data_IF_884664735364
#
_entry.id   IF_884664735364
#
_cell.length_a   1.000
_cell.length_b   1.000
_cell.length_c   1.000
_cell.angle_alpha   90.00
_cell.angle_beta   90.00
_cell.angle_gamma   90.00
#
_symmetry.space_group_name_H-M   'P 1'
#
loop_
_entity.id
_entity.type
_entity.pdbx_description
1 polymer ?
#
# COMPACT_ATOMS: atom_id res chain seq x y z
N UNK A 1 -14.95 -43.73 13.17
CA UNK A 1 -14.63 -42.60 13.71
C UNK A 1 -13.38 -41.79 12.55
N UNK A 2 -13.00 -42.25 11.98
CA UNK A 2 -12.05 -41.57 10.90
C UNK A 2 -12.35 -40.38 9.95
N UNK A 3 -13.50 -40.59 9.72
CA UNK A 3 -14.30 -40.07 8.30
C UNK A 3 -13.96 -38.55 8.74
N UNK A 4 -14.76 -38.26 10.26
CA UNK A 4 -15.11 -36.37 10.55
C UNK A 4 -13.95 -36.18 10.72
N UNK A 5 -12.65 -36.25 11.45
CA UNK A 5 -11.66 -36.12 11.57
C UNK A 5 -10.76 -35.25 10.05
N UNK A 6 -10.84 -36.25 9.12
CA UNK A 6 -10.46 -35.48 8.14
C UNK A 6 -11.19 -34.18 7.49
N UNK A 7 -12.46 -33.89 7.67
CA UNK A 7 -13.38 -32.58 7.08
C UNK A 7 -13.36 -31.74 7.99
N UNK A 8 -12.51 -32.12 9.56
CA UNK A 8 -12.54 -30.82 10.45
C UNK A 8 -11.51 -30.19 10.07
N UNK A 9 -10.04 -30.50 9.24
CA UNK A 9 -9.00 -30.35 9.05
C UNK A 9 -9.16 -29.76 7.84
N UNK A 10 -10.06 -30.11 6.82
CA UNK A 10 -10.02 -29.12 5.38
C UNK A 10 -11.01 -27.64 6.19
N UNK A 11 -11.65 -27.69 6.79
CA UNK A 11 -12.43 -26.54 7.09
C UNK A 11 -12.17 -25.83 7.77
N UNK A 12 -10.88 -26.15 8.66
CA UNK A 12 -10.11 -25.03 8.82
C UNK A 12 -9.11 -24.11 8.13
N UNK A 13 -8.79 -24.76 7.10
CA UNK A 13 -7.81 -24.21 6.26
C UNK A 13 -8.79 -23.40 5.22
N UNK A 14 -9.47 -23.11 5.42
CA UNK A 14 -10.36 -22.69 4.02
C UNK A 14 -11.18 -21.32 4.66
N UNK A 15 -10.82 -21.37 5.82
CA UNK A 15 -11.02 -20.17 7.49
C UNK A 15 -10.40 -18.58 7.58
N UNK A 16 -8.83 -19.82 7.05
CA UNK A 16 -7.52 -18.06 7.10
C UNK A 16 -7.36 -17.53 5.90
N UNK A 17 -7.78 -18.56 4.78
CA UNK A 17 -7.58 -17.64 3.39
C UNK A 17 -8.58 -16.18 3.43
N UNK A 18 -9.53 -16.23 4.33
CA UNK A 18 -10.72 -15.38 3.98
C UNK A 18 -10.15 -13.87 4.60
N UNK A 19 -9.22 -14.24 5.61
CA UNK A 19 -8.96 -12.75 6.58
C UNK A 19 -7.89 -12.04 6.08
N UNK A 20 -7.11 -12.62 5.21
CA UNK A 20 -6.03 -12.18 4.37
C UNK A 20 -6.65 -11.37 3.11
N UNK A 21 -7.55 -11.60 2.75
CA UNK A 21 -8.46 -11.41 1.68
C UNK A 21 -9.04 -10.09 2.10
N UNK A 22 -9.65 -10.35 3.25
CA UNK A 22 -10.51 -9.27 3.87
C UNK A 22 -9.67 -8.15 4.42
N UNK A 23 -8.53 -8.35 4.23
CA UNK A 23 -7.88 -7.03 4.90
C UNK A 23 -7.31 -6.15 4.01
N UNK A 24 -6.96 -7.02 3.04
CA UNK A 24 -6.56 -6.46 1.69
C UNK A 24 -7.65 -5.32 1.16
N UNK A 25 -8.92 -6.48 0.95
CA UNK A 25 -9.72 -5.41 0.64
C UNK A 25 -10.37 -4.29 1.42
N UNK A 26 -10.03 -4.02 2.80
CA UNK A 26 -10.36 -3.04 3.44
C UNK A 26 -9.20 -2.22 3.40
N UNK A 27 -8.04 -2.41 3.13
CA UNK A 27 -7.04 -1.38 2.96
C UNK A 27 -7.67 -0.81 1.37
N UNK A 28 -7.99 -1.59 0.20
CA UNK A 28 -8.37 -1.21 -0.96
C UNK A 28 -9.35 -0.12 -0.96
N UNK A 29 -10.29 -0.04 -0.26
CA UNK A 29 -11.67 0.31 0.02
C UNK A 29 -11.30 1.27 1.01
N UNK A 30 -10.46 1.56 1.89
CA UNK A 30 -10.15 2.77 2.84
C UNK A 30 -9.27 4.09 1.89
N UNK A 31 -8.47 3.32 1.06
CA UNK A 31 -7.95 3.85 0.13
C UNK A 31 -8.11 4.60 -1.26
N UNK A 32 -9.30 3.76 -1.68
CA UNK A 32 -9.61 4.34 -2.78
C UNK A 32 -10.99 5.12 -2.70
N UNK A 33 -11.44 5.63 -1.38
CA UNK A 33 -12.11 6.38 -0.89
C UNK A 33 -11.81 7.92 -0.75
N UNK A 34 -12.05 9.08 -1.90
CA UNK A 34 -11.62 10.20 -1.47
C UNK A 34 -9.99 10.80 -2.20
N UNK A 35 -9.80 11.85 -2.12
CA UNK A 35 -8.34 12.34 -2.35
C UNK A 35 -7.39 12.37 -1.04
N UNK A 36 -6.13 12.04 -1.12
CA UNK A 36 -5.33 12.20 -0.43
C UNK A 36 -4.20 13.15 -0.65
N UNK A 37 -3.00 13.43 0.54
CA UNK A 37 -1.73 14.51 0.50
C UNK A 37 -0.88 13.68 1.41
N UNK A 38 0.73 13.44 0.05
CA UNK A 38 1.36 12.91 0.59
C UNK A 38 2.03 14.17 2.28
N UNK A 39 1.62 13.41 3.50
CA UNK A 39 1.93 14.56 4.76
C UNK A 39 3.15 14.20 5.37
N UNK A 40 4.25 12.84 4.69
CA UNK A 40 5.52 12.82 5.29
C UNK A 40 5.59 12.10 4.20
N UNK A 41 7.38 12.32 3.53
CA UNK A 41 8.32 11.66 2.92
C UNK A 41 9.62 11.70 2.74
N UNK A 42 10.41 10.19 3.60
CA UNK A 42 11.49 10.19 3.58
C UNK A 42 12.46 9.42 2.96
N UNK A 43 13.13 9.78 2.65
CA UNK A 43 13.91 8.86 1.30
C UNK A 43 15.67 9.13 1.69
N UNK A 44 15.86 7.57 2.33
CA UNK A 44 17.37 7.98 2.69
C UNK A 44 17.62 8.44 3.73
N UNK A 45 17.01 8.84 4.52
CA UNK A 45 17.26 10.24 5.83
C UNK A 45 17.09 11.19 5.51
N UNK A 46 16.83 11.67 3.91
CA UNK A 46 15.85 13.11 3.94
C UNK A 46 14.89 13.26 3.54
N UNK A 47 14.10 14.40 4.40
CA UNK A 47 12.96 14.54 3.94
C UNK A 47 12.66 15.16 2.60
N UNK A 48 11.58 14.34 1.57
CA UNK A 48 11.33 15.33 0.51
C UNK A 48 10.07 15.31 0.62
N UNK A 49 9.13 15.84 1.67
CA UNK A 49 7.81 15.81 1.53
C UNK A 49 7.42 17.19 0.76
N UNK A 50 8.10 18.37 0.64
CA UNK A 50 8.10 19.65 -0.33
C UNK A 50 7.93 19.24 -1.47
N UNK A 51 8.19 18.39 -2.06
CA UNK A 51 8.50 18.03 -3.72
C UNK A 51 6.56 17.38 -4.10
N UNK A 52 6.09 17.21 -3.11
CA UNK A 52 4.44 16.50 -3.53
C UNK A 52 3.92 17.94 -3.21
N UNK A 53 4.33 18.76 -2.35
CA UNK A 53 3.40 19.73 -1.87
C UNK A 53 2.23 20.77 -2.91
N UNK A 54 1.19 20.66 -2.64
CA UNK A 54 -0.29 20.71 -3.74
C UNK A 54 -0.78 19.92 -4.13
N UNK A 55 0.02 18.30 -4.16
CA UNK A 55 -0.84 17.60 -5.06
C UNK A 55 -1.64 16.78 -4.30
N UNK A 56 -2.94 16.49 -4.73
CA UNK A 56 -3.85 15.42 -4.35
C UNK A 56 -3.92 14.03 -5.43
N UNK A 57 -3.67 13.25 -4.48
CA UNK A 57 -3.12 11.89 -4.70
C UNK A 57 -4.86 11.33 -5.03
N UNK A 58 -5.15 10.14 -6.10
CA UNK A 58 -6.88 9.51 -6.30
C UNK A 58 -6.32 8.03 -6.50
N UNK A 59 -6.67 7.19 -5.72
CA UNK A 59 -6.22 5.80 -6.35
C UNK A 59 -7.42 5.39 -6.40
N UNK A 60 -7.61 4.67 -7.57
CA UNK A 60 -8.75 4.34 -8.27
C UNK A 60 -8.79 2.74 -8.27
N UNK A 61 -10.38 2.30 -7.86
CA UNK A 61 -10.56 1.10 -8.22
C UNK A 61 -10.01 -0.01 -8.83
N UNK A 62 -9.94 0.40 -10.00
CA UNK A 62 -9.30 0.02 -11.28
C UNK A 62 -7.42 0.03 -11.13
N UNK A 63 -7.16 0.19 -10.21
CA UNK A 63 -5.60 0.16 -10.15
C UNK A 63 -4.94 1.43 -10.73
N UNK A 64 -5.72 2.44 -11.03
CA UNK A 64 -4.95 3.43 -11.82
C UNK A 64 -4.78 4.95 -10.00
N UNK A 65 -3.77 5.26 -10.34
CA UNK A 65 -3.07 6.43 -8.91
C UNK A 65 -2.98 7.34 -9.62
N UNK A 66 -3.32 8.76 -9.74
CA UNK A 66 -3.25 9.99 -10.37
C UNK A 66 -2.76 11.24 -9.19
N UNK A 67 -2.12 11.89 -9.36
CA UNK A 67 -1.11 12.99 -8.69
C UNK A 67 -1.73 14.61 -9.67
N UNK A 68 -2.31 14.96 -8.73
CA UNK A 68 -2.90 16.70 -9.65
C UNK A 68 -2.86 17.85 -8.75
N UNK A 69 -1.88 18.55 -8.99
CA UNK A 69 -2.05 20.16 -8.42
C UNK A 69 -3.16 21.10 -9.12
N UNK A 70 -3.69 20.84 -9.91
CA UNK A 70 -4.34 21.99 -10.50
C UNK A 70 -3.41 22.17 -12.24
N UNK A 71 -2.35 22.41 -12.12
CA UNK A 71 -1.57 22.60 -13.65
C UNK A 71 -0.79 21.58 -14.01
N UNK A 72 -0.48 20.57 -13.32
CA UNK A 72 -0.14 19.28 -13.95
C UNK A 72 -0.91 18.14 -13.21
N UNK A 73 -0.59 17.31 -14.07
CA UNK A 73 -1.81 15.61 -14.01
C UNK A 73 -0.60 14.58 -13.97
N UNK A 74 -0.35 13.53 -13.09
CA UNK A 74 0.64 12.45 -13.25
C UNK A 74 -0.07 11.40 -12.69
N UNK A 75 -0.37 9.96 -13.58
CA UNK A 75 -0.68 9.49 -14.06
C UNK A 75 0.16 7.88 -13.61
N UNK A 76 -0.45 6.99 -12.56
CA UNK A 76 0.48 6.11 -12.46
C UNK A 76 -0.36 4.86 -11.91
N UNK A 77 0.57 3.82 -11.41
CA UNK A 77 -0.92 2.47 -11.03
C UNK A 77 -0.50 2.10 -9.84
N UNK A 78 -1.33 1.53 -8.62
CA UNK A 78 -1.04 1.00 -7.71
C UNK A 78 -1.33 -0.33 -7.37
N UNK A 79 -1.74 -0.72 -6.31
CA UNK A 79 -2.06 -2.07 -5.96
C UNK A 79 -1.64 -2.79 -4.53
N UNK A 80 -2.84 -3.49 -3.81
CA UNK A 80 -2.21 -4.50 -2.27
C UNK A 80 -2.03 -5.41 -2.96
N UNK A 81 -0.83 -6.01 -3.05
CA UNK A 81 0.07 -7.25 -3.15
C UNK A 81 0.10 -8.16 -2.16
N UNK A 82 0.02 -9.65 -1.87
CA UNK A 82 -0.07 -10.30 -1.06
C UNK A 82 1.87 -11.35 -1.25
N UNK A 83 2.98 -10.92 -0.48
CA UNK A 83 4.33 -11.77 -0.85
C UNK A 83 4.33 -12.78 -0.18
N UNK A 84 3.40 -13.69 0.69
CA UNK A 84 3.30 -15.30 1.02
C UNK A 84 1.68 -15.80 1.05
N UNK A 85 0.89 -16.11 0.22
CA UNK A 85 -0.02 -16.75 0.07
C UNK A 85 -0.03 -17.96 0.87
N UNK A 86 1.09 -18.63 1.54
CA UNK A 86 1.12 -19.82 2.37
C UNK A 86 0.44 -19.72 3.98
N UNK A 87 0.50 -18.36 4.66
CA UNK A 87 -0.13 -17.98 5.81
C UNK A 87 -0.90 -16.82 5.68
N UNK A 88 -1.26 -16.46 6.73
CA UNK A 88 -2.81 -15.63 7.36
C UNK A 88 -2.02 -14.04 7.67
N UNK A 89 -1.13 -14.09 7.12
CA UNK A 89 -0.10 -12.87 8.49
C UNK A 89 0.17 -11.56 7.51
N UNK A 90 -0.90 -10.27 8.02
CA UNK A 90 -1.60 -9.59 7.46
C UNK A 90 -0.11 -8.22 7.01
N UNK A 91 1.14 -8.74 7.48
CA UNK A 91 2.43 -7.85 7.22
C UNK A 91 3.54 -8.71 6.20
N UNK A 92 2.42 -9.40 5.79
CA UNK A 92 2.72 -9.57 4.37
C UNK A 92 2.42 -9.31 2.82
N UNK A 93 1.58 -8.21 3.43
CA UNK A 93 0.33 -7.06 2.29
C UNK A 93 1.34 -6.09 2.17
N UNK A 94 1.56 -5.87 1.13
CA UNK A 94 2.80 -4.93 0.19
C UNK A 94 1.88 -3.67 -0.17
N UNK A 95 1.81 -2.16 -0.19
CA UNK A 95 1.32 -1.38 -0.83
C UNK A 95 2.22 -0.72 -1.81
N UNK A 96 2.27 -1.42 -3.72
CA UNK A 96 2.64 -1.11 -4.83
C UNK A 96 2.14 0.29 -5.05
N UNK A 97 3.11 0.85 -5.47
CA UNK A 97 3.26 2.01 -6.49
C UNK A 97 4.20 2.26 -7.65
N UNK A 98 3.85 2.37 -8.46
CA UNK A 98 4.22 2.62 -9.88
C UNK A 98 4.24 4.01 -10.50
N UNK A 99 5.23 5.27 -10.89
CA UNK A 99 4.68 6.18 -11.99
C UNK A 99 6.11 5.51 -12.57
N UNK A 100 5.70 5.97 -14.27
CA UNK A 100 6.83 5.33 -15.36
C UNK A 100 7.06 6.93 -15.80
N UNK A 101 7.73 7.91 -14.87
CA UNK A 101 7.94 9.02 -15.00
C UNK A 101 9.79 9.00 -14.47
N UNK A 102 10.63 10.15 -14.94
CA UNK A 102 12.33 10.96 -14.61
C UNK A 102 11.89 11.87 -13.39
N UNK A 103 10.89 12.20 -12.76
CA UNK A 103 10.87 13.17 -11.73
C UNK A 103 10.85 12.86 -10.88
N UNK A 104 10.60 13.48 -9.34
CA UNK A 104 10.45 13.44 -8.22
C UNK A 104 9.19 11.78 -7.98
N UNK A 105 8.30 11.71 -8.78
CA UNK A 105 7.45 10.60 -8.79
C UNK A 105 8.26 9.30 -8.55
N UNK A 106 9.29 9.10 -9.26
CA UNK A 106 10.02 7.92 -9.54
C UNK A 106 10.23 7.02 -7.84
N UNK A 107 10.37 8.49 -7.20
CA UNK A 107 10.76 8.20 -5.95
C UNK A 107 9.89 7.69 -5.26
N UNK A 108 8.57 7.55 -5.41
CA UNK A 108 7.45 6.91 -4.85
C UNK A 108 7.43 5.55 -5.41
N UNK A 109 8.14 5.07 -6.48
CA UNK A 109 8.33 3.59 -6.84
C UNK A 109 8.41 2.45 -6.37
N UNK A 110 7.81 1.66 -4.86
CA UNK A 110 8.03 0.78 -4.41
C UNK A 110 7.32 -0.25 -4.49
N UNK A 111 7.20 -1.57 -3.56
CA UNK A 111 6.48 -2.39 -2.79
C UNK A 111 6.68 -2.37 -1.73
N UNK A 112 5.90 -1.30 -1.08
CA UNK A 112 5.30 -0.61 0.25
C UNK A 112 5.68 -1.47 1.28
N UNK A 113 5.98 -1.81 2.40
CA UNK A 113 5.44 -2.32 3.90
C UNK A 113 4.48 -1.47 4.13
N UNK A 114 2.86 -1.96 5.17
CA UNK A 114 1.78 -1.18 5.44
C UNK A 114 2.28 -1.35 7.02
N UNK A 115 2.53 -0.27 7.24
CA UNK A 115 3.14 0.02 9.14
C UNK A 115 1.45 0.27 9.70
N UNK A 116 0.60 1.34 8.79
CA UNK A 116 -0.99 0.83 9.50
C UNK A 116 -1.71 1.76 8.48
N UNK A 117 -2.56 1.65 8.60
CA UNK A 117 -3.58 2.19 7.62
C UNK A 117 -5.29 2.48 8.81
N UNK A 118 -5.94 3.41 7.92
CA UNK A 118 -7.43 4.05 8.43
C UNK A 118 -7.96 4.35 7.46
N UNK A 119 -9.43 4.92 7.62
CA UNK A 119 -9.83 5.84 6.51
C UNK A 119 -9.34 7.24 6.30
N UNK A 120 -8.09 7.49 6.80
CA UNK A 120 -7.96 8.68 7.16
C UNK A 120 -6.11 8.87 6.77
N UNK A 121 -5.65 7.96 7.16
CA UNK A 121 -4.36 7.92 7.13
C UNK A 121 -3.64 6.10 6.83
N UNK A 122 -2.57 6.65 5.79
CA UNK A 122 -1.77 5.22 5.28
C UNK A 122 -0.88 5.49 5.63
N UNK A 123 0.08 4.80 6.55
CA UNK A 123 1.41 4.80 6.55
C UNK A 123 2.34 3.45 6.37
N UNK A 124 3.37 4.05 5.61
CA UNK A 124 4.16 3.06 4.32
C UNK A 124 5.73 2.86 5.46
N UNK A 125 6.30 2.21 4.64
CA UNK A 125 7.88 1.83 4.87
C UNK A 125 8.99 1.08 3.58
N UNK A 126 9.97 1.27 3.82
CA UNK A 126 10.78 0.28 2.85
C UNK A 126 11.53 -0.02 4.12
N UNK A 127 12.65 -0.79 3.63
CA UNK A 127 13.97 -1.03 4.07
C UNK A 127 15.06 -1.22 3.18
N UNK A 128 15.24 -0.40 2.70
CA UNK A 128 16.58 -1.36 1.67
C UNK A 128 17.08 -1.35 1.67
N UNK A 129 17.78 -3.04 1.46
CA UNK A 129 18.88 -3.76 1.52
C UNK A 129 20.43 -3.30 1.08
N UNK A 130 20.90 -3.65 1.87
CA UNK A 130 22.82 -2.98 1.43
C UNK A 130 23.24 -1.67 2.02
N UNK A 131 22.28 -1.42 2.96
CA UNK A 131 22.96 0.42 3.79
C UNK A 131 21.98 1.17 3.58
N UNK A 132 20.92 1.37 2.40
CA UNK A 132 20.06 2.54 1.85
C UNK A 132 19.38 2.71 2.84
N UNK A 133 19.32 2.34 4.24
CA UNK A 133 18.35 3.20 5.42
C UNK A 133 16.60 2.59 5.27
N UNK A 134 16.33 3.34 5.95
CA UNK A 134 14.43 3.12 5.82
C UNK A 134 14.06 4.13 5.10
N UNK A 135 13.21 3.87 4.53
CA UNK A 135 12.15 5.17 3.40
C UNK A 135 10.80 4.94 4.67
N UNK A 136 10.06 6.16 4.40
CA UNK A 136 8.98 6.42 4.83
C UNK A 136 7.80 7.15 4.32
N UNK A 137 7.08 6.65 4.23
CA UNK A 137 5.94 8.00 2.95
C UNK A 137 4.38 7.16 3.64
N UNK A 138 3.63 8.84 4.27
CA UNK A 138 3.15 8.98 5.27
C UNK A 138 1.89 9.09 4.00
N UNK A 139 0.67 8.91 3.79
CA UNK A 139 -0.67 9.69 2.61
C UNK A 139 -1.42 9.92 4.28
N UNK A 140 -2.03 11.18 3.84
CA UNK A 140 -3.21 12.07 4.76
C UNK A 140 -4.32 12.07 3.99
N UNK A 141 -5.74 12.10 4.15
CA UNK A 141 -6.94 12.20 3.83
C UNK A 141 -7.19 13.95 3.59
N UNK A 142 -7.51 14.37 2.54
CA UNK A 142 -8.21 15.44 2.49
C UNK A 142 -9.04 15.63 3.21
#
# INVERSE_FOLDING_TARGET
>A
MAKYVLILSSMFLLLISCRKEDGKKNIEKEVSSGTWRISNFVDSGVDETVNFSGYNFTFKDDGTLTASNGSSKFTGTWSVSDSNSHDDNLNDLHFNINFNLTNNFEDLNDDWDIVSHSSSKLELKDISGGGGGTDLLTFAKN
#
